data_IF_495086000849
#
_entry.id   IF_495086000849
#
_cell.length_a   1.000
_cell.length_b   1.000
_cell.length_c   1.000
_cell.angle_alpha   90.00
_cell.angle_beta   90.00
_cell.angle_gamma   90.00
#
_symmetry.space_group_name_H-M   'P 1'
#
loop_
_entity.id
_entity.type
_entity.pdbx_description
1 polymer ?
#
# COMPACT_ATOMS: atom_id res chain seq x y z
N UNK A 1 6.43 12.07 -51.62
CA UNK A 1 7.46 11.29 -51.35
C UNK A 1 7.72 12.26 -50.07
N UNK A 2 8.47 13.50 -50.00
CA UNK A 2 8.70 14.35 -48.79
C UNK A 2 7.72 14.36 -47.23
N UNK A 3 6.04 14.11 -47.94
CA UNK A 3 5.36 14.12 -46.50
C UNK A 3 5.28 13.06 -45.84
N UNK A 4 5.46 11.51 -46.63
CA UNK A 4 5.88 10.39 -46.18
C UNK A 4 6.91 10.87 -45.47
N UNK A 5 7.93 10.76 -45.38
CA UNK A 5 9.25 11.06 -45.06
C UNK A 5 9.05 11.69 -43.38
N UNK A 6 8.47 13.03 -44.16
CA UNK A 6 8.34 13.96 -42.70
C UNK A 6 7.17 13.91 -41.48
N UNK A 7 6.38 12.74 -42.06
CA UNK A 7 5.34 11.74 -41.15
C UNK A 7 5.80 10.72 -40.28
N UNK A 8 6.87 9.81 -41.48
CA UNK A 8 7.93 9.25 -40.40
C UNK A 8 9.08 9.80 -39.34
N UNK A 9 9.71 10.71 -39.69
CA UNK A 9 10.44 11.97 -38.96
C UNK A 9 9.48 12.19 -37.53
N UNK A 10 8.69 12.92 -37.99
CA UNK A 10 7.50 13.16 -36.71
C UNK A 10 7.03 12.20 -36.08
N UNK A 11 6.37 10.86 -36.26
CA UNK A 11 5.96 9.81 -35.46
C UNK A 11 7.43 9.00 -34.66
N UNK A 12 8.63 9.02 -35.58
CA UNK A 12 10.02 8.50 -34.25
C UNK A 12 10.68 9.74 -33.58
N UNK A 13 10.10 10.58 -33.61
CA UNK A 13 10.44 12.05 -32.60
C UNK A 13 9.33 11.91 -31.20
N UNK A 14 8.14 11.96 -31.38
CA UNK A 14 6.70 11.93 -30.24
C UNK A 14 7.63 10.29 -29.77
N UNK A 15 7.52 9.20 -30.54
CA UNK A 15 7.95 7.69 -30.11
C UNK A 15 9.11 7.83 -28.87
N UNK A 16 10.47 8.67 -29.46
CA UNK A 16 11.25 8.82 -28.76
C UNK A 16 11.16 9.55 -27.56
N UNK A 17 10.56 10.78 -27.60
CA UNK A 17 9.87 11.50 -26.45
C UNK A 17 9.03 10.70 -25.62
N UNK A 18 8.09 10.28 -25.96
CA UNK A 18 7.58 9.25 -24.68
C UNK A 18 8.68 8.38 -24.22
N UNK A 19 9.77 7.52 -25.02
CA UNK A 19 10.57 6.53 -24.65
C UNK A 19 11.04 7.52 -23.12
N UNK A 20 11.77 8.29 -23.57
CA UNK A 20 12.51 9.39 -22.94
C UNK A 20 11.43 9.80 -21.82
N UNK A 21 10.56 10.30 -21.71
CA UNK A 21 9.70 10.64 -20.74
C UNK A 21 9.63 9.71 -19.70
N UNK A 22 9.33 8.51 -20.25
CA UNK A 22 8.86 6.76 -19.54
C UNK A 22 10.06 6.35 -18.93
N UNK A 23 11.25 6.98 -18.60
CA UNK A 23 12.75 6.76 -18.10
C UNK A 23 13.07 4.68 -17.85
N UNK A 24 13.91 4.46 -17.00
CA UNK A 24 14.00 2.92 -16.66
C UNK A 24 13.20 2.50 -16.02
N UNK A 25 11.63 3.19 -15.73
CA UNK A 25 10.86 2.62 -14.71
C UNK A 25 9.93 1.65 -15.88
N UNK A 26 10.16 1.70 -17.24
CA UNK A 26 9.27 1.24 -18.13
C UNK A 26 9.60 -0.17 -18.36
N UNK A 27 10.79 -0.85 -18.09
CA UNK A 27 11.20 -2.39 -17.84
C UNK A 27 10.04 -3.14 -17.14
N UNK A 28 10.29 -2.22 -15.99
CA UNK A 28 9.12 -3.17 -14.57
C UNK A 28 7.37 -2.76 -15.26
N UNK A 29 7.43 -1.91 -16.04
CA UNK A 29 5.72 -1.75 -16.49
C UNK A 29 4.98 -2.98 -17.64
N UNK A 30 6.48 -3.19 -18.43
CA UNK A 30 6.17 -3.79 -19.53
C UNK A 30 6.18 -5.30 -19.18
N UNK A 31 7.48 -5.97 -18.13
CA UNK A 31 7.14 -6.88 -17.54
C UNK A 31 6.03 -7.41 -16.90
N UNK A 32 5.36 -6.45 -16.14
CA UNK A 32 3.87 -6.71 -15.80
C UNK A 32 2.96 -7.01 -16.57
N UNK A 33 2.75 -6.19 -17.98
CA UNK A 33 1.60 -6.12 -19.18
C UNK A 33 2.23 -7.22 -19.34
N UNK A 34 3.30 -7.72 -20.05
CA UNK A 34 3.82 -9.38 -20.93
C UNK A 34 2.97 -10.10 -20.14
N UNK A 35 3.38 -10.40 -18.39
CA UNK A 35 2.75 -11.75 -17.76
C UNK A 35 1.39 -11.83 -18.01
N UNK A 36 0.49 -10.55 -17.90
CA UNK A 36 -0.95 -10.39 -18.62
C UNK A 36 -1.34 -10.95 -19.48
N UNK A 37 -1.04 -10.65 -20.34
CA UNK A 37 -0.86 -11.11 -21.76
C UNK A 37 -1.14 -12.38 -22.30
N UNK A 38 -0.58 -13.38 -21.68
CA UNK A 38 0.14 -14.58 -21.47
C UNK A 38 -1.04 -15.87 -20.50
N UNK A 39 -2.62 -15.06 -20.32
CA UNK A 39 -3.28 -16.27 -19.62
C UNK A 39 -4.00 -16.06 -20.99
N UNK A 40 -4.14 -17.58 -21.93
CA UNK A 40 -4.41 -18.50 -22.77
C UNK A 40 -5.48 -18.99 -21.25
N UNK A 41 -6.66 -19.63 -22.02
CA UNK A 41 -7.64 -20.45 -20.83
C UNK A 41 -7.19 -21.95 -20.73
N UNK A 42 -6.65 -21.99 -19.42
CA UNK A 42 -7.26 -23.69 -19.57
C UNK A 42 -8.08 -23.86 -18.71
N UNK A 43 -9.17 -24.64 -19.14
CA UNK A 43 -10.29 -25.40 -18.96
C UNK A 43 -10.05 -26.25 -17.36
N UNK A 44 -10.13 -25.63 -16.32
CA UNK A 44 -9.82 -26.70 -14.84
C UNK A 44 -10.96 -26.16 -14.25
N UNK A 45 -12.05 -26.86 -14.20
CA UNK A 45 -12.93 -26.19 -13.35
C UNK A 45 -13.20 -27.37 -11.88
N UNK A 46 -12.09 -27.74 -11.62
CA UNK A 46 -11.66 -28.41 -10.49
C UNK A 46 -10.29 -28.36 -9.83
N UNK A 47 -9.73 -27.12 -8.88
CA UNK A 47 -8.76 -26.84 -8.15
C UNK A 47 -9.46 -26.34 -7.07
N UNK A 48 -9.74 -26.74 -6.19
CA UNK A 48 -10.13 -26.62 -4.74
C UNK A 48 -9.07 -24.72 -4.41
N UNK A 49 -9.84 -23.78 -3.91
CA UNK A 49 -8.90 -22.74 -3.72
C UNK A 49 -7.61 -22.88 -2.75
N UNK A 50 -6.49 -22.94 -3.13
CA UNK A 50 -5.09 -23.20 -2.87
C UNK A 50 -4.67 -21.60 -1.85
N UNK A 51 -4.69 -21.52 -0.90
CA UNK A 51 -4.51 -20.59 0.34
C UNK A 51 -3.52 -19.66 -0.32
N UNK A 52 -3.84 -18.45 -1.20
CA UNK A 52 -2.80 -17.92 -1.51
C UNK A 52 -1.80 -17.44 -0.86
N UNK A 53 -0.74 -18.20 -0.70
CA UNK A 53 0.38 -17.97 0.05
C UNK A 53 0.98 -16.69 -0.33
N UNK A 54 1.01 -15.85 0.14
CA UNK A 54 1.50 -14.27 0.05
C UNK A 54 2.77 -14.33 0.05
N UNK A 55 3.44 -14.30 -0.55
CA UNK A 55 4.82 -13.85 -1.02
C UNK A 55 5.83 -13.07 0.34
N UNK A 56 5.76 -13.96 0.80
CA UNK A 56 6.73 -13.99 1.94
C UNK A 56 7.57 -12.82 2.18
N UNK A 57 7.66 -11.34 1.73
CA UNK A 57 8.10 -10.41 1.98
C UNK A 57 9.13 -10.59 3.43
N UNK A 58 11.03 -11.17 3.48
CA UNK A 58 11.20 -11.20 4.49
C UNK A 58 10.98 -10.05 5.74
N UNK A 59 9.98 -9.82 5.85
CA UNK A 59 9.37 -8.82 6.66
C UNK A 59 8.80 -9.96 7.84
N UNK A 60 9.14 -9.70 9.51
CA UNK A 60 8.63 -10.14 10.54
C UNK A 60 6.92 -10.25 10.34
N UNK A 61 6.29 -11.72 10.73
CA UNK A 61 4.96 -11.97 10.75
C UNK A 61 4.44 -10.68 11.42
N UNK A 62 4.61 -10.45 12.48
CA UNK A 62 3.94 -9.48 13.29
C UNK A 62 3.89 -8.14 12.60
N UNK A 63 5.05 -7.61 12.22
CA UNK A 63 5.23 -6.58 11.00
C UNK A 63 3.75 -6.14 9.75
N UNK A 64 3.74 -7.28 9.21
CA UNK A 64 2.97 -8.02 8.47
C UNK A 64 1.69 -7.49 8.96
N UNK A 65 1.35 -7.98 9.77
CA UNK A 65 -0.21 -8.03 10.76
C UNK A 65 -0.48 -5.81 10.50
N UNK A 66 0.74 -5.62 11.05
CA UNK A 66 0.65 -3.87 11.21
C UNK A 66 0.24 -3.47 9.77
N UNK A 67 1.05 -3.83 8.76
CA UNK A 67 1.33 -3.24 7.49
C UNK A 67 -0.66 -3.64 6.71
N UNK A 68 -1.16 -4.88 6.90
CA UNK A 68 -2.20 -5.44 6.66
C UNK A 68 -3.60 -4.60 7.79
N UNK A 69 -3.12 -4.42 8.81
CA UNK A 69 -4.10 -3.55 9.81
C UNK A 69 -4.38 -2.20 9.49
N UNK A 70 -2.96 -1.57 8.75
CA UNK A 70 -2.91 -0.09 8.94
C UNK A 70 -3.43 -0.19 6.94
N UNK A 71 -3.70 -0.92 6.64
CA UNK A 71 -4.11 -1.26 4.82
C UNK A 71 -5.31 -1.19 4.67
N UNK A 72 -6.27 -1.73 5.70
CA UNK A 72 -7.46 -1.93 5.92
C UNK A 72 -7.79 -0.69 6.43
N UNK A 73 -7.27 0.08 7.47
CA UNK A 73 -8.20 1.21 7.87
C UNK A 73 -7.38 2.45 7.11
N UNK A 74 -6.63 2.39 6.35
CA UNK A 74 -6.15 3.74 5.37
C UNK A 74 -7.40 3.19 4.50
N UNK A 75 -7.79 2.31 3.67
CA UNK A 75 -8.35 1.70 2.29
C UNK A 75 -9.85 2.49 3.49
N UNK A 76 -10.32 2.22 4.08
CA UNK A 76 -11.68 2.58 4.51
C UNK A 76 -11.77 4.02 4.75
N UNK A 77 -10.84 4.74 5.58
CA UNK A 77 -10.71 6.22 5.52
C UNK A 77 -10.96 6.86 4.41
N UNK A 78 -10.29 6.32 3.27
CA UNK A 78 -9.89 7.05 1.98
C UNK A 78 -11.84 7.13 1.89
N UNK A 79 -12.36 5.70 1.52
CA UNK A 79 -14.03 5.60 1.55
C UNK A 79 -14.78 6.80 1.96
N UNK A 80 -14.35 6.82 3.20
CA UNK A 80 -14.44 8.20 4.29
C UNK A 80 -14.40 9.21 3.92
N UNK A 81 -13.49 9.45 2.41
CA UNK A 81 -12.95 10.79 2.83
C UNK A 81 -11.86 11.80 3.46
N UNK A 82 -11.47 10.58 4.17
CA UNK A 82 -9.82 11.49 4.81
C UNK A 82 -8.72 10.89 4.64
N UNK A 83 -8.92 10.97 3.52
CA UNK A 83 -7.27 11.08 2.55
C UNK A 83 -6.25 11.31 3.18
N UNK A 84 -6.10 12.52 4.02
CA UNK A 84 -4.36 12.87 4.46
C UNK A 84 -4.15 11.81 5.64
N UNK A 85 -5.41 11.34 6.53
CA UNK A 85 -5.08 10.59 7.45
C UNK A 85 -4.62 9.45 7.22
N UNK A 86 -5.10 8.94 5.83
CA UNK A 86 -5.04 7.20 5.40
C UNK A 86 -3.75 7.63 4.16
N UNK A 87 -3.41 9.15 3.80
CA UNK A 87 -1.73 9.25 3.54
C UNK A 87 -0.58 8.82 4.28
N UNK A 88 -1.31 9.44 5.16
CA UNK A 88 -0.26 8.91 6.65
C UNK A 88 -0.03 7.85 7.60
N UNK A 89 -1.23 7.00 7.19
CA UNK A 89 -1.21 5.57 7.90
C UNK A 89 0.09 5.02 6.69
N UNK A 90 -0.15 5.08 5.05
CA UNK A 90 0.33 4.72 4.03
C UNK A 90 2.20 5.01 4.00
N UNK A 91 2.47 6.17 4.54
CA UNK A 91 3.67 6.94 4.44
C UNK A 91 4.73 6.19 5.56
N UNK A 92 4.07 6.14 7.12
CA UNK A 92 4.18 5.08 8.26
C UNK A 92 4.73 3.76 7.75
N UNK A 93 3.81 3.15 6.82
CA UNK A 93 3.55 1.80 6.65
C UNK A 93 5.01 1.49 5.49
N UNK A 94 5.03 2.96 4.98
CA UNK A 94 6.84 2.79 3.84
C UNK A 94 7.65 3.00 4.99
N UNK A 95 7.82 3.44 5.99
CA UNK A 95 8.67 3.74 6.62
C UNK A 95 8.96 2.26 7.46
N UNK A 96 8.48 1.23 8.10
CA UNK A 96 8.42 -0.05 8.17
C UNK A 96 8.94 -1.19 7.62
N UNK A 97 9.39 -0.95 6.15
CA UNK A 97 9.91 -1.56 5.49
C UNK A 97 11.56 -1.31 5.28
N UNK A 98 11.90 0.47 6.25
CA UNK A 98 13.36 0.72 5.80
C UNK A 98 13.39 0.85 7.52
N UNK A 99 13.15 1.20 8.13
CA UNK A 99 12.94 1.98 9.57
C UNK A 99 11.90 1.44 10.00
N UNK A 100 12.24 0.38 10.66
CA UNK A 100 10.59 -0.52 11.54
C UNK A 100 10.53 0.41 12.74
N UNK A 101 11.11 0.57 13.93
CA UNK A 101 10.92 1.78 14.75
C UNK A 101 10.34 2.90 14.58
N UNK A 102 11.06 3.81 13.64
CA UNK A 102 10.68 5.12 12.95
C UNK A 102 8.96 4.71 12.06
N UNK A 103 9.08 4.16 11.07
CA UNK A 103 7.40 3.42 11.44
C UNK A 103 6.57 3.23 11.96
N UNK A 104 7.05 2.44 13.20
CA UNK A 104 5.93 2.17 14.44
C UNK A 104 5.81 3.67 15.03
N UNK A 105 6.78 4.65 15.28
CA UNK A 105 6.16 5.76 16.03
C UNK A 105 5.11 6.64 15.34
N UNK A 106 5.50 6.57 13.80
CA UNK A 106 4.68 7.31 12.75
C UNK A 106 3.24 6.77 12.71
N UNK A 107 3.16 5.51 13.48
CA UNK A 107 1.97 4.71 13.52
C UNK A 107 1.19 5.42 14.49
N UNK A 108 2.18 5.40 15.51
CA UNK A 108 1.16 5.82 16.84
C UNK A 108 0.65 7.21 17.18
N UNK A 109 1.91 8.31 15.86
CA UNK A 109 0.99 9.83 15.85
C UNK A 109 -0.47 9.53 15.03
N UNK A 110 -0.24 8.90 14.23
CA UNK A 110 -1.52 8.82 13.15
C UNK A 110 -2.48 8.29 13.53
N UNK A 111 -2.42 7.12 14.76
CA UNK A 111 -2.92 6.55 15.54
C UNK A 111 -4.02 7.58 16.60
N UNK A 112 -3.46 8.60 17.38
CA UNK A 112 -3.80 9.94 18.07
C UNK A 112 -4.57 10.65 17.47
N UNK A 113 -4.01 10.86 15.76
CA UNK A 113 -4.95 11.71 15.05
C UNK A 113 -6.30 11.04 14.57
N UNK A 114 -6.17 9.81 14.23
CA UNK A 114 -7.24 9.06 14.47
C UNK A 114 -8.28 9.38 15.57
N UNK A 115 -8.48 9.60 16.58
CA UNK A 115 -8.74 9.21 17.73
C UNK A 115 -9.43 10.65 18.12
N UNK A 116 -9.22 11.69 17.62
CA UNK A 116 -9.61 13.49 17.11
C UNK A 116 -11.02 13.50 16.04
N UNK A 117 -10.77 12.39 15.20
CA UNK A 117 -12.00 12.64 14.63
C UNK A 117 -13.07 11.56 14.76
N UNK A 118 -14.11 12.45 14.61
CA UNK A 118 -15.40 12.24 15.03
C UNK A 118 -16.13 11.95 13.48
N UNK A 119 -16.99 11.12 13.40
CA UNK A 119 -17.74 10.89 12.61
C UNK A 119 -19.31 10.91 13.00
N UNK A 120 -20.49 11.89 12.27
CA UNK A 120 -21.44 11.94 12.32
C UNK A 120 -22.45 10.50 12.60
N UNK A 121 -22.08 9.44 11.41
CA UNK A 121 -22.58 8.16 11.37
C UNK A 121 -22.10 7.25 12.60
N UNK A 122 -22.90 6.96 13.24
CA UNK A 122 -22.80 5.53 15.07
C UNK A 122 -22.26 4.48 14.05
N UNK A 123 -22.55 4.25 12.76
CA UNK A 123 -21.73 2.98 12.50
C UNK A 123 -20.90 3.01 11.87
N UNK A 124 -20.41 4.20 11.32
CA UNK A 124 -18.99 4.39 10.77
C UNK A 124 -18.26 4.67 11.93
N UNK A 125 -18.61 5.09 12.74
CA UNK A 125 -18.22 5.61 14.33
C UNK A 125 -17.50 4.38 14.83
N UNK A 126 -18.48 3.26 14.90
CA UNK A 126 -18.21 1.69 15.54
C UNK A 126 -17.00 0.78 14.30
N UNK A 127 -17.18 1.62 13.41
CA UNK A 127 -16.58 0.57 11.85
C UNK A 127 -14.89 1.41 12.37
N UNK A 128 -14.92 2.42 12.64
CA UNK A 128 -13.45 3.25 12.65
C UNK A 128 -13.08 2.36 14.18
N UNK A 129 -13.66 2.69 15.11
CA UNK A 129 -12.99 1.95 16.53
C UNK A 129 -12.45 0.69 16.55
N UNK A 130 -13.41 -0.22 15.91
CA UNK A 130 -13.12 -1.44 15.58
C UNK A 130 -11.39 -1.00 14.88
N UNK A 131 -11.23 -0.65 13.71
CA UNK A 131 -10.44 -1.24 12.79
C UNK A 131 -9.47 -0.54 13.66
N UNK A 132 -9.19 0.61 14.21
CA UNK A 132 -8.15 1.77 14.55
C UNK A 132 -7.71 0.55 16.23
N UNK A 133 -8.74 0.26 16.82
CA UNK A 133 -8.27 -0.83 17.66
C UNK A 133 -7.48 -2.15 17.24
N UNK A 134 -7.68 -2.43 16.15
CA UNK A 134 -6.96 -3.75 14.91
C UNK A 134 -5.69 -3.24 15.09
N UNK A 135 -5.71 -2.57 14.43
CA UNK A 135 -4.05 -1.50 14.03
C UNK A 135 -3.58 -1.59 15.48
N UNK A 136 -4.34 -0.68 16.88
CA UNK A 136 -3.03 -0.43 18.38
C UNK A 136 -2.90 -1.54 18.66
N UNK A 137 -3.60 -2.83 18.74
CA UNK A 137 -2.76 -3.95 19.28
C UNK A 137 -2.06 -4.52 18.12
N UNK A 138 -2.10 -4.32 16.72
CA UNK A 138 -0.94 -5.36 15.84
C UNK A 138 0.59 -4.15 16.49
N UNK A 139 0.06 -3.04 16.85
CA UNK A 139 1.23 -1.49 16.75
C UNK A 139 1.98 -2.53 18.13
N UNK A 140 1.18 -2.33 18.90
CA UNK A 140 1.32 -2.41 20.40
C UNK A 140 2.51 -4.19 20.41
N UNK A 141 1.76 -5.14 19.88
CA UNK A 141 2.16 -6.18 19.66
C UNK A 141 3.95 -5.97 19.22
N UNK A 142 4.38 -5.69 18.17
CA UNK A 142 5.46 -5.20 17.73
C UNK A 142 6.46 -3.80 18.03
N UNK A 143 5.73 -2.98 18.92
CA UNK A 143 6.84 -2.55 19.95
C UNK A 143 7.09 -3.42 21.18
N UNK A 144 6.22 -4.44 21.87
CA UNK A 144 6.83 -5.07 22.85
C UNK A 144 7.80 -6.17 22.66
N UNK A 145 7.91 -6.88 21.44
CA UNK A 145 8.77 -7.57 20.27
C UNK A 145 10.09 -6.34 20.30
N UNK A 146 9.73 -5.61 20.20
CA UNK A 146 11.47 -4.38 19.85
C UNK A 146 12.14 -3.96 20.70
N UNK A 147 11.62 -4.16 22.31
CA UNK A 147 11.55 -3.77 23.45
C UNK A 147 11.47 -1.93 23.21
N UNK A 148 10.85 -1.67 22.30
CA UNK A 148 10.44 -0.51 22.46
C UNK A 148 9.16 -0.10 23.49
N UNK A 149 10.29 0.28 24.64
CA UNK A 149 9.27 0.22 25.80
C UNK A 149 8.32 1.79 25.20
N UNK A 150 6.98 1.67 25.11
CA UNK A 150 6.32 2.83 25.65
C UNK A 150 7.24 3.74 26.42
N UNK A 151 7.78 5.14 26.07
CA UNK A 151 7.77 5.95 27.17
C UNK A 151 6.94 6.13 28.13
N UNK A 152 6.60 5.71 29.44
CA UNK A 152 6.26 5.51 30.25
C UNK A 152 5.44 6.68 30.38
N UNK A 153 3.80 6.35 30.61
CA UNK A 153 2.71 7.02 31.12
C UNK A 153 3.14 7.73 32.44
N UNK A 154 3.10 8.93 31.74
CA UNK A 154 2.73 9.97 33.32
C UNK A 154 2.02 9.08 34.49
#
# INVERSE_FOLDING_TARGET
MLEVLAGLVAGLLIVAGILVMLGPNAKGLVRRVAVLRRRRPSLSAFQPPKPREVVATGLNPKTQRVLVAASRLGNWLRAQNHDEVARELRSAAGRMTSDEPSGLYAMQTALRRLRTLSLDDRGAQERLRTLSNELRDAVQDRFEQLELLPFRRP
#
